data_IF_508474085737
#
_entry.id   IF_508474085737
#
_cell.length_a   1.000
_cell.length_b   1.000
_cell.length_c   1.000
_cell.angle_alpha   90.00
_cell.angle_beta   90.00
_cell.angle_gamma   90.00
#
_symmetry.space_group_name_H-M   'P 1'
#
loop_
_entity.id
_entity.type
_entity.pdbx_description
1 polymer ?
#
# COMPACT_ATOMS: atom_id res chain seq x y z
N UNK A 1 49.27 -7.78 -33.61
CA UNK A 1 48.53 -8.18 -35.17
C UNK A 1 47.01 -7.92 -34.74
N UNK A 2 45.99 -7.52 -35.57
CA UNK A 2 44.33 -7.99 -35.26
C UNK A 2 43.77 -8.79 -35.59
N UNK A 3 42.91 -9.23 -35.25
CA UNK A 3 41.86 -9.66 -35.52
C UNK A 3 40.26 -9.41 -34.86
N UNK A 4 39.37 -8.56 -35.57
CA UNK A 4 38.29 -8.92 -35.89
C UNK A 4 37.30 -9.51 -34.50
N UNK A 5 36.57 -8.16 -34.62
CA UNK A 5 34.35 -8.04 -33.96
C UNK A 5 33.92 -9.49 -35.29
N UNK A 6 33.75 -10.43 -33.92
CA UNK A 6 32.59 -11.54 -35.06
C UNK A 6 31.00 -10.59 -33.55
N UNK A 7 30.16 -10.39 -34.77
CA UNK A 7 28.60 -10.45 -34.50
C UNK A 7 28.32 -11.64 -33.81
N UNK A 8 27.89 -11.69 -32.49
CA UNK A 8 26.96 -12.92 -32.19
C UNK A 8 25.40 -12.29 -32.37
N UNK A 9 24.44 -12.18 -32.90
CA UNK A 9 23.12 -12.32 -33.51
C UNK A 9 22.59 -13.88 -33.28
N UNK A 10 22.54 -14.26 -31.97
CA UNK A 10 21.71 -15.36 -32.47
C UNK A 10 20.82 -15.63 -31.34
N UNK A 11 19.56 -16.21 -31.30
CA UNK A 11 18.59 -16.80 -31.14
C UNK A 11 18.21 -16.37 -29.05
N UNK A 12 16.84 -15.38 -29.20
CA UNK A 12 16.01 -16.09 -28.03
C UNK A 12 15.58 -17.50 -28.40
N UNK A 13 16.04 -17.40 -26.39
CA UNK A 13 15.92 -18.62 -25.95
C UNK A 13 14.79 -18.73 -24.77
N UNK A 14 13.94 -19.04 -25.13
CA UNK A 14 12.36 -19.77 -24.10
C UNK A 14 12.85 -20.50 -23.63
N UNK A 15 12.99 -20.51 -22.53
CA UNK A 15 14.02 -21.77 -21.60
C UNK A 15 14.07 -21.57 -20.09
N UNK A 16 12.92 -21.86 -19.28
CA UNK A 16 13.01 -22.22 -17.97
C UNK A 16 13.66 -22.49 -17.02
N UNK A 17 13.89 -20.93 -16.23
CA UNK A 17 14.45 -20.67 -15.34
C UNK A 17 13.79 -19.30 -14.30
N UNK A 18 12.87 -20.47 -13.82
CA UNK A 18 12.10 -19.50 -12.64
C UNK A 18 13.13 -19.25 -11.47
N UNK A 19 13.63 -18.26 -11.40
CA UNK A 19 14.01 -17.66 -9.96
C UNK A 19 13.11 -17.17 -9.51
N UNK A 20 13.07 -17.63 -8.20
CA UNK A 20 11.92 -17.53 -7.14
C UNK A 20 11.99 -15.83 -6.87
N UNK A 21 11.38 -15.24 -7.96
CA UNK A 21 10.77 -13.73 -7.71
C UNK A 21 9.33 -14.00 -7.47
N UNK A 22 9.24 -14.05 -6.13
CA UNK A 22 7.61 -13.54 -5.60
C UNK A 22 7.79 -12.66 -5.53
N UNK A 23 6.82 -11.92 -6.48
CA UNK A 23 6.49 -10.48 -7.06
C UNK A 23 5.63 -11.46 -6.10
N UNK A 24 5.39 -10.38 -4.89
CA UNK A 24 4.33 -10.00 -3.70
C UNK A 24 3.89 -8.93 -4.62
N UNK A 25 2.74 -9.05 -5.17
CA UNK A 25 1.55 -8.54 -6.20
C UNK A 25 1.21 -7.76 -4.57
N UNK A 26 1.69 -7.00 -4.60
CA UNK A 26 0.77 -5.72 -3.52
C UNK A 26 -0.44 -6.28 -3.59
N UNK A 27 -1.52 -7.00 -3.27
CA UNK A 27 -2.48 -6.96 -3.64
C UNK A 27 -3.25 -6.00 -2.75
N UNK A 28 -3.83 -4.90 -3.91
CA UNK A 28 -3.99 -3.41 -3.61
C UNK A 28 -5.67 -3.34 -2.39
N UNK A 29 -5.01 -3.54 -1.80
CA UNK A 29 -6.03 -3.20 -0.09
C UNK A 29 -7.13 -2.72 -0.50
N UNK A 30 -8.27 -3.28 -0.99
CA UNK A 30 -9.55 -2.10 -1.02
C UNK A 30 -9.74 -1.58 -0.06
N UNK A 31 -9.17 -1.86 1.45
CA UNK A 31 -9.35 -0.89 2.15
C UNK A 31 -8.81 0.52 2.02
N UNK A 32 -9.29 1.49 2.32
CA UNK A 32 -8.80 3.03 2.69
C UNK A 32 -8.32 2.97 3.94
N UNK A 33 -6.94 3.26 3.71
CA UNK A 33 -6.08 3.07 5.01
C UNK A 33 -6.78 4.33 6.00
N UNK A 34 -7.54 5.38 5.44
CA UNK A 34 -8.09 6.49 5.88
C UNK A 34 -9.24 6.55 5.46
N UNK A 35 -10.36 6.51 6.17
CA UNK A 35 -11.63 6.79 6.51
C UNK A 35 -11.82 7.74 6.99
N UNK A 36 -12.70 9.22 6.34
CA UNK A 36 -12.74 10.43 7.31
C UNK A 36 -14.53 10.55 7.13
N UNK A 37 -14.95 9.67 8.07
CA UNK A 37 -16.39 10.28 8.11
C UNK A 37 -16.86 11.21 8.87
N UNK A 38 -15.46 11.78 9.79
CA UNK A 38 -15.92 13.04 10.86
C UNK A 38 -15.45 14.31 9.42
N UNK A 39 -15.57 14.29 8.51
CA UNK A 39 -14.48 15.28 7.39
C UNK A 39 -13.66 16.20 7.83
N UNK A 40 -12.63 16.10 8.40
CA UNK A 40 -11.44 16.62 9.27
C UNK A 40 -10.97 16.90 7.81
N UNK A 41 -10.38 16.21 6.83
CA UNK A 41 -9.23 16.62 5.91
C UNK A 41 -10.14 17.24 4.65
N UNK A 42 -11.05 18.24 4.87
CA UNK A 42 -11.88 19.27 4.24
C UNK A 42 -10.68 20.40 3.48
N UNK A 43 -9.79 21.07 4.10
CA UNK A 43 -9.09 21.42 3.15
C UNK A 43 -7.97 21.13 2.25
N UNK A 44 -7.60 21.85 1.59
CA UNK A 44 -6.24 21.26 0.40
C UNK A 44 -5.12 20.81 1.02
N UNK A 45 -4.97 21.44 2.14
CA UNK A 45 -3.45 20.99 2.86
C UNK A 45 -3.75 20.33 4.08
N UNK A 46 -5.21 19.46 4.23
CA UNK A 46 -5.16 18.55 5.05
C UNK A 46 -6.17 17.20 4.07
N UNK A 47 -6.10 17.07 3.08
CA UNK A 47 -5.70 16.46 1.95
C UNK A 47 -4.42 16.14 1.52
N UNK A 48 -3.77 16.82 1.41
CA UNK A 48 -2.22 16.76 1.20
C UNK A 48 -1.56 16.14 2.54
N UNK A 49 -1.86 16.48 3.61
CA UNK A 49 -1.73 15.93 4.67
C UNK A 49 -2.14 14.13 4.53
N UNK A 50 -3.41 13.71 4.42
CA UNK A 50 -3.65 12.45 4.54
C UNK A 50 -3.41 11.94 3.49
N UNK A 51 -2.53 12.17 2.00
CA UNK A 51 -1.94 11.91 1.20
C UNK A 51 -0.56 11.16 1.82
N UNK A 52 -0.07 12.23 2.57
CA UNK A 52 1.09 11.63 3.42
C UNK A 52 1.12 10.54 3.93
N UNK A 53 0.13 11.04 4.79
CA UNK A 53 0.05 9.88 5.96
C UNK A 53 -0.68 7.90 5.16
N UNK A 54 -0.84 8.07 4.37
CA UNK A 54 -1.41 6.72 3.91
C UNK A 54 0.25 6.35 2.82
N UNK A 55 0.62 7.50 2.84
CA UNK A 55 1.92 7.05 1.90
C UNK A 55 2.91 6.04 3.41
N UNK A 56 3.07 6.72 4.64
CA UNK A 56 3.78 6.34 5.39
C UNK A 56 2.99 4.82 6.00
N UNK A 57 1.90 4.46 6.09
CA UNK A 57 1.36 3.42 6.95
C UNK A 57 1.63 2.40 5.64
N UNK A 58 1.32 2.87 4.42
CA UNK A 58 2.08 1.94 3.30
C UNK A 58 3.06 1.35 3.06
N UNK A 59 4.21 2.46 3.34
CA UNK A 59 5.88 1.96 4.12
C UNK A 59 5.60 1.14 5.17
N UNK A 60 5.24 1.80 6.13
CA UNK A 60 5.29 0.68 7.60
C UNK A 60 4.60 -0.29 7.14
N UNK A 61 3.35 -0.80 6.76
CA UNK A 61 3.42 -2.69 6.17
C UNK A 61 4.04 -3.17 5.68
N UNK A 62 4.46 -2.47 4.41
CA UNK A 62 5.61 -3.13 3.69
C UNK A 62 6.60 -3.53 4.52
N UNK A 63 6.99 -2.78 5.49
CA UNK A 63 8.22 -3.22 6.17
C UNK A 63 8.21 -4.17 7.40
N UNK A 64 6.88 -3.99 8.10
CA UNK A 64 6.86 -4.70 9.66
C UNK A 64 5.94 -5.73 9.12
N UNK A 65 4.64 -5.65 7.62
CA UNK A 65 3.88 -6.83 7.52
C UNK A 65 2.55 -5.98 8.56
N UNK A 66 2.47 -5.10 9.44
CA UNK A 66 1.04 -4.44 10.22
C UNK A 66 0.45 -3.61 9.11
N UNK A 67 -0.67 -3.69 9.12
CA UNK A 67 -2.12 -2.90 9.01
C UNK A 67 -2.17 -1.97 9.60
N UNK A 68 -2.26 -0.85 9.45
CA UNK A 68 -3.05 0.59 10.16
C UNK A 68 -3.97 1.21 9.46
N UNK A 69 -4.81 1.27 9.73
CA UNK A 69 -5.88 1.69 9.79
C UNK A 69 -6.49 2.85 10.28
N UNK A 70 -7.07 4.19 9.92
CA UNK A 70 -7.34 5.33 10.88
C UNK A 70 -8.86 5.54 10.12
N UNK A 71 -9.82 5.45 11.72
CA UNK A 71 -11.42 5.87 11.30
C UNK A 71 -11.03 7.21 12.16
N UNK A 72 -11.52 8.54 11.47
CA UNK A 72 -12.69 9.66 12.10
C UNK A 72 -13.97 9.53 11.70
N UNK A 73 -14.59 9.48 13.12
CA UNK A 73 -15.91 9.30 13.19
C UNK A 73 -16.50 10.52 14.25
N UNK A 74 -17.70 10.83 13.76
CA UNK A 74 -18.04 11.87 15.19
C UNK A 74 -19.04 11.02 16.56
N UNK A 75 -18.57 11.09 17.71
CA UNK A 75 -18.89 10.39 18.62
C UNK A 75 -20.54 11.21 19.33
N UNK A 76 -20.60 12.53 18.55
CA UNK A 76 -21.72 12.64 19.43
C UNK A 76 -23.39 12.19 19.31
N UNK A 77 -23.32 11.12 18.85
CA UNK A 77 -24.40 10.38 18.69
C UNK A 77 -24.55 9.09 20.10
N UNK A 78 -23.37 9.61 20.60
CA UNK A 78 -23.12 8.40 22.22
C UNK A 78 -22.91 7.64 21.98
N UNK A 79 -22.55 7.01 21.01
CA UNK A 79 -21.45 5.57 20.57
C UNK A 79 -20.13 5.87 20.87
N UNK A 80 -19.55 5.03 21.96
CA UNK A 80 -18.48 5.15 21.95
C UNK A 80 -17.15 4.98 20.95
N UNK A 81 -16.01 5.63 20.98
CA UNK A 81 -15.21 5.35 20.23
C UNK A 81 -14.24 3.82 20.48
N UNK A 82 -14.29 3.67 21.54
CA UNK A 82 -13.88 2.39 21.74
C UNK A 82 -14.94 1.25 21.02
N UNK A 83 -16.50 0.95 21.37
CA UNK A 83 -16.88 -0.39 20.36
C UNK A 83 -16.50 0.43 19.09
N UNK A 84 -16.90 1.33 18.34
CA UNK A 84 -16.71 1.53 16.85
C UNK A 84 -15.42 0.94 16.73
N UNK A 85 -14.30 1.08 17.37
CA UNK A 85 -12.86 0.37 16.62
C UNK A 85 -12.86 -0.83 16.78
N UNK A 86 -13.56 -1.59 18.23
CA UNK A 86 -13.63 -3.35 18.24
C UNK A 86 -14.91 -3.66 17.08
N UNK A 87 -15.55 -3.11 16.43
CA UNK A 87 -16.20 -3.46 15.63
C UNK A 87 -15.28 -3.63 13.82
N UNK A 88 -14.26 -2.75 14.08
CA UNK A 88 -13.51 -2.87 12.89
C UNK A 88 -12.84 -3.44 12.63
N UNK A 89 -12.00 -4.33 13.92
CA UNK A 89 -10.64 -5.15 14.22
C UNK A 89 -11.85 -6.86 13.97
N UNK A 90 -13.14 -6.79 14.00
CA UNK A 90 -13.19 -8.32 14.13
C UNK A 90 -14.10 -8.73 12.68
N UNK A 91 -13.87 -7.44 11.71
CA UNK A 91 -14.83 -7.71 10.88
C UNK A 91 -13.93 -8.35 8.97
#
# INVERSE_FOLDING_TARGET
MPVSALRFSFFLLAGLGLPFGYIATAQESDFKRIDDQARIFTSPEAAASKAAIEKQFTALNLETGVELFVLTVSTATGTSAREIAASKVDS
#
